data_IF_275842103337
#
_entry.id   IF_275842103337
#
_cell.length_a   1.000
_cell.length_b   1.000
_cell.length_c   1.000
_cell.angle_alpha   90.00
_cell.angle_beta   90.00
_cell.angle_gamma   90.00
#
_symmetry.space_group_name_H-M   'P 1'
#
loop_
_entity.id
_entity.type
_entity.pdbx_description
1 polymer ?
#
# COMPACT_ATOMS: atom_id res chain seq x y z
N UNK A 1 -35.98 -41.86 14.94
CA UNK A 1 -34.71 -42.30 15.32
C UNK A 1 -33.31 -41.23 15.19
N UNK A 2 -32.97 -41.19 16.17
CA UNK A 2 -31.22 -40.76 16.39
C UNK A 2 -30.27 -41.62 16.12
N UNK A 3 -29.96 -41.68 15.07
CA UNK A 3 -28.54 -42.78 14.65
C UNK A 3 -27.17 -41.89 14.35
N UNK A 4 -26.01 -42.09 14.98
CA UNK A 4 -25.30 -41.54 14.15
C UNK A 4 -24.37 -41.75 13.42
N UNK A 5 -23.77 -40.39 12.88
CA UNK A 5 -23.47 -40.69 11.25
C UNK A 5 -22.55 -41.33 11.23
N UNK A 6 -22.05 -41.81 12.43
CA UNK A 6 -20.86 -43.00 12.15
C UNK A 6 -21.39 -44.34 11.47
N UNK A 7 -22.60 -44.39 12.47
CA UNK A 7 -22.80 -45.44 12.11
C UNK A 7 -23.75 -45.59 11.06
N UNK A 8 -24.17 -44.59 10.37
CA UNK A 8 -25.20 -44.90 9.28
C UNK A 8 -23.75 -45.07 7.82
N UNK A 9 -22.64 -44.16 8.04
CA UNK A 9 -21.68 -44.34 7.16
C UNK A 9 -21.25 -45.75 6.99
N UNK A 10 -21.21 -46.27 8.51
CA UNK A 10 -20.67 -47.80 8.46
C UNK A 10 -21.10 -48.88 7.52
N UNK A 11 -22.41 -48.64 7.39
CA UNK A 11 -23.72 -49.55 6.62
C UNK A 11 -23.46 -49.40 5.15
N UNK A 12 -23.53 -47.99 4.95
CA UNK A 12 -23.20 -48.05 3.40
C UNK A 12 -21.89 -47.50 2.77
N UNK A 13 -20.88 -48.04 3.76
CA UNK A 13 -19.36 -47.63 2.87
C UNK A 13 -19.47 -48.57 1.63
N UNK A 14 -19.96 -50.25 1.46
CA UNK A 14 -19.39 -51.20 0.86
C UNK A 14 -20.45 -50.69 -0.88
N UNK A 15 -21.54 -49.91 -0.47
CA UNK A 15 -22.17 -49.99 -1.57
C UNK A 15 -22.14 -49.75 -2.76
N UNK A 16 -21.52 -49.91 -3.90
CA UNK A 16 -21.57 -49.17 -5.18
C UNK A 16 -22.45 -48.90 -5.54
N UNK A 17 -22.20 -47.32 -6.03
CA UNK A 17 -22.92 -46.53 -6.77
C UNK A 17 -23.10 -46.91 -8.72
N UNK A 18 -23.97 -46.80 -8.68
CA UNK A 18 -24.53 -46.59 -10.25
C UNK A 18 -23.96 -45.43 -11.11
N UNK A 19 -23.39 -44.97 -12.19
CA UNK A 19 -23.50 -44.07 -12.58
C UNK A 19 -24.22 -42.84 -12.71
N UNK A 20 -25.37 -43.12 -12.60
CA UNK A 20 -26.56 -41.78 -12.43
C UNK A 20 -26.28 -41.51 -11.63
N UNK A 21 -26.46 -42.40 -9.95
CA UNK A 21 -25.93 -41.85 -8.59
C UNK A 21 -24.97 -41.07 -8.30
N UNK A 22 -24.19 -41.48 -9.31
CA UNK A 22 -22.67 -40.85 -8.58
C UNK A 22 -22.64 -39.31 -9.53
N UNK A 23 -23.60 -39.19 -10.62
CA UNK A 23 -23.94 -37.91 -11.22
C UNK A 23 -25.09 -37.30 -10.39
N UNK A 24 -25.89 -37.64 -10.14
CA UNK A 24 -26.72 -37.02 -9.06
C UNK A 24 -26.20 -36.35 -7.90
N UNK A 25 -25.19 -37.19 -7.33
CA UNK A 25 -24.60 -36.65 -5.47
C UNK A 25 -23.80 -35.40 -6.66
N UNK A 26 -22.91 -35.49 -7.76
CA UNK A 26 -22.29 -34.19 -8.47
C UNK A 26 -22.65 -33.19 -8.81
N UNK A 27 -24.14 -33.16 -9.47
CA UNK A 27 -25.09 -32.23 -9.67
C UNK A 27 -25.50 -31.42 -8.29
N UNK A 28 -25.65 -31.94 -7.36
CA UNK A 28 -25.85 -31.67 -6.28
C UNK A 28 -24.63 -30.84 -5.40
N UNK A 29 -23.55 -31.44 -5.41
CA UNK A 29 -22.64 -30.50 -4.51
C UNK A 29 -22.19 -29.84 -6.17
N UNK A 30 -22.65 -29.38 -6.80
CA UNK A 30 -22.50 -28.41 -7.98
C UNK A 30 -23.49 -27.02 -7.30
N UNK A 31 -24.57 -27.24 -7.42
CA UNK A 31 -25.92 -26.61 -7.29
C UNK A 31 -25.58 -26.23 -5.59
N UNK A 32 -25.30 -26.17 -5.10
CA UNK A 32 -24.80 -26.43 -3.54
C UNK A 32 -23.66 -25.70 -3.32
N UNK A 33 -22.83 -26.40 -3.89
CA UNK A 33 -21.56 -25.08 -3.93
C UNK A 33 -21.83 -23.64 -4.88
N UNK A 34 -23.00 -23.79 -6.18
CA UNK A 34 -22.84 -22.51 -6.52
C UNK A 34 -23.18 -21.31 -5.60
N UNK A 35 -24.43 -22.29 -5.04
CA UNK A 35 -25.00 -21.23 -3.71
C UNK A 35 -24.25 -20.83 -2.15
N UNK A 36 -23.63 -21.78 -1.95
CA UNK A 36 -22.18 -22.08 -0.85
C UNK A 36 -21.23 -21.06 -0.50
N UNK A 37 -20.95 -21.12 -1.65
CA UNK A 37 -20.01 -20.43 -2.19
C UNK A 37 -19.64 -18.71 -1.74
N UNK A 38 -20.60 -18.43 -2.74
CA UNK A 38 -20.75 -16.46 -2.24
C UNK A 38 -21.09 -16.22 -1.35
N UNK A 39 -22.18 -16.76 -0.80
CA UNK A 39 -22.20 -16.62 1.18
C UNK A 39 -21.25 -17.16 1.90
N UNK A 40 -20.65 -17.89 1.73
CA UNK A 40 -18.98 -18.47 2.13
C UNK A 40 -18.09 -17.07 2.15
N UNK A 41 -17.73 -16.80 0.84
CA UNK A 41 -17.41 -15.24 0.34
C UNK A 41 -17.16 -13.94 1.17
N UNK A 42 -18.55 -13.68 1.33
CA UNK A 42 -19.49 -12.57 1.71
C UNK A 42 -19.31 -13.03 3.05
N UNK A 43 -19.69 -13.92 4.01
CA UNK A 43 -19.19 -14.69 5.51
C UNK A 43 -17.82 -14.07 6.34
N UNK A 44 -16.97 -14.64 4.90
CA UNK A 44 -15.42 -14.52 5.27
C UNK A 44 -14.68 -12.94 5.11
N UNK A 45 -15.22 -12.35 3.76
CA UNK A 45 -15.21 -10.99 4.10
C UNK A 45 -15.49 -9.72 4.90
N UNK A 46 -16.59 -10.35 5.73
CA UNK A 46 -17.10 -9.92 6.54
C UNK A 46 -16.54 -10.06 8.01
N UNK A 47 -16.03 -10.94 8.42
CA UNK A 47 -15.10 -11.27 9.27
C UNK A 47 -13.44 -11.23 9.32
N UNK A 48 -13.47 -10.94 7.89
CA UNK A 48 -11.74 -10.17 8.01
C UNK A 48 -11.93 -8.65 7.83
N UNK A 49 -12.81 -8.32 7.66
CA UNK A 49 -12.75 -6.80 7.74
C UNK A 49 -13.56 -6.31 8.84
N UNK A 50 -14.18 -7.17 9.71
CA UNK A 50 -14.23 -6.89 10.82
C UNK A 50 -12.77 -7.34 12.04
N UNK A 51 -12.22 -8.03 11.82
CA UNK A 51 -10.98 -8.55 11.95
C UNK A 51 -9.77 -7.07 12.10
N UNK A 52 -9.93 -6.76 11.07
CA UNK A 52 -8.96 -5.53 10.01
C UNK A 52 -9.23 -4.23 11.10
N UNK A 53 -10.58 -4.23 11.39
CA UNK A 53 -11.01 -2.77 11.83
C UNK A 53 -10.85 -3.06 13.38
N UNK A 54 -11.24 -4.04 14.23
CA UNK A 54 -10.64 -4.34 15.93
C UNK A 54 -8.78 -4.21 15.75
N UNK A 55 -8.56 -4.63 14.84
CA UNK A 55 -6.82 -4.57 14.85
C UNK A 55 -6.57 -2.65 14.93
N UNK A 56 -7.24 -1.76 13.59
CA UNK A 56 -7.30 -0.66 13.62
C UNK A 56 -7.18 0.28 15.17
N UNK A 57 -8.62 -0.14 15.62
CA UNK A 57 -9.03 0.45 16.75
C UNK A 57 -8.00 0.13 17.56
N UNK A 58 -7.15 -0.98 18.35
CA UNK A 58 -5.94 -1.39 18.78
C UNK A 58 -4.65 -0.44 18.27
N UNK A 59 -4.45 -0.49 17.36
CA UNK A 59 -3.12 0.62 17.07
C UNK A 59 -3.51 2.06 16.90
N UNK A 60 -4.86 2.43 16.81
CA UNK A 60 -5.12 3.93 16.77
C UNK A 60 -4.17 4.91 17.85
N UNK A 61 -3.97 4.42 18.84
CA UNK A 61 -2.67 5.45 19.81
C UNK A 61 -1.42 5.84 19.07
N UNK A 62 -0.75 5.08 18.48
CA UNK A 62 0.46 5.00 17.61
C UNK A 62 0.33 6.72 16.74
N UNK A 63 -0.84 6.54 16.28
CA UNK A 63 -1.01 7.78 14.74
C UNK A 63 -0.49 9.40 15.73
N UNK A 64 -0.61 9.38 16.76
CA UNK A 64 -0.56 10.53 17.60
C UNK A 64 1.34 11.05 17.98
N UNK A 65 1.76 9.62 18.24
CA UNK A 65 3.23 9.41 18.28
C UNK A 65 3.75 10.55 18.00
N UNK A 66 4.02 10.34 16.91
CA UNK A 66 4.74 11.37 15.58
C UNK A 66 4.54 12.80 15.34
N UNK A 67 3.01 13.00 15.70
CA UNK A 67 3.27 14.42 15.63
C UNK A 67 3.47 15.25 17.12
N UNK A 68 3.36 14.36 18.02
CA UNK A 68 3.10 14.83 19.62
C UNK A 68 4.97 14.97 19.83
N UNK A 69 5.82 14.10 19.12
CA UNK A 69 7.11 13.90 19.53
C UNK A 69 8.23 14.13 18.15
N UNK A 70 8.54 15.55 18.21
CA UNK A 70 9.39 15.81 16.66
C UNK A 70 10.22 14.87 16.91
N UNK A 71 11.16 14.13 17.63
CA UNK A 71 12.40 13.02 17.31
C UNK A 71 11.69 11.76 16.73
N UNK A 72 10.35 11.46 17.16
CA UNK A 72 10.02 10.32 17.00
C UNK A 72 9.54 10.36 15.19
N UNK A 73 9.09 11.92 15.25
CA UNK A 73 8.87 12.11 13.97
C UNK A 73 9.84 12.18 12.97
N UNK A 74 10.90 12.50 12.97
CA UNK A 74 12.40 12.35 12.65
C UNK A 74 12.89 10.81 12.34
N UNK A 75 12.64 10.28 12.95
CA UNK A 75 13.21 8.69 13.23
C UNK A 75 12.15 8.09 12.28
N UNK A 76 11.12 8.47 12.41
CA UNK A 76 10.10 8.03 11.36
C UNK A 76 10.37 8.16 9.84
N UNK A 77 10.58 9.79 9.59
CA UNK A 77 10.59 9.76 8.34
C UNK A 77 12.20 8.79 8.04
N UNK A 78 13.03 9.32 8.72
CA UNK A 78 14.73 8.87 8.77
C UNK A 78 14.35 7.32 8.17
N UNK A 79 13.55 6.74 8.51
CA UNK A 79 13.10 4.96 8.40
C UNK A 79 12.28 4.89 7.06
N UNK A 80 11.46 5.66 7.33
CA UNK A 80 10.78 6.03 5.43
C UNK A 80 11.51 6.39 4.63
N UNK A 81 12.68 6.96 4.27
CA UNK A 81 13.94 7.60 3.24
C UNK A 81 14.32 6.44 3.36
N UNK A 82 14.84 5.84 4.53
CA UNK A 82 15.98 4.29 4.36
C UNK A 82 15.31 3.45 3.15
N UNK A 83 14.04 3.09 3.33
CA UNK A 83 13.29 2.38 2.67
C UNK A 83 13.26 2.57 1.42
N UNK A 84 12.85 3.84 1.16
CA UNK A 84 11.89 4.44 -0.28
C UNK A 84 12.27 5.48 -0.81
N UNK A 85 13.86 5.79 -0.32
CA UNK A 85 14.50 7.16 -0.70
C UNK A 85 16.00 6.99 -1.55
N UNK A 86 15.66 7.97 -2.43
CA UNK A 86 17.43 7.81 -3.09
C UNK A 86 18.07 7.83 -2.16
N UNK A 87 19.52 7.13 -2.64
CA UNK A 87 20.38 7.17 -1.44
C UNK A 87 21.24 7.78 -2.38
N UNK A 88 22.32 8.60 -1.48
CA UNK A 88 23.83 9.07 -2.74
C UNK A 88 24.60 7.75 -2.93
N UNK A 89 25.50 8.17 -3.92
CA UNK A 89 25.37 9.14 -5.06
C UNK A 89 24.63 9.35 -5.94
N UNK A 90 23.58 8.61 -6.10
CA UNK A 90 22.30 8.67 -7.16
C UNK A 90 21.75 9.87 -7.21
N UNK A 91 21.74 10.33 -6.35
CA UNK A 91 21.01 11.97 -6.32
C UNK A 91 21.81 12.95 -5.42
N UNK A 92 21.72 14.19 -5.81
CA UNK A 92 22.86 15.64 -4.91
C UNK A 92 21.58 16.01 -4.09
N UNK A 93 20.66 15.05 -3.85
CA UNK A 93 19.09 16.09 -3.30
C UNK A 93 18.29 14.75 -2.37
N UNK A 94 17.52 15.40 -1.49
CA UNK A 94 16.33 14.52 -0.77
C UNK A 94 15.24 14.07 -2.03
N UNK A 95 15.42 13.04 -2.70
CA UNK A 95 14.62 12.10 -3.07
C UNK A 95 13.51 11.62 -2.79
N UNK A 96 12.05 10.89 -2.85
CA UNK A 96 11.40 10.04 -2.42
C UNK A 96 10.32 9.44 -3.58
N UNK A 97 10.17 8.61 -3.89
CA UNK A 97 9.66 8.54 -4.48
C UNK A 97 8.38 7.36 -4.55
N UNK A 98 7.35 7.38 -4.57
CA UNK A 98 5.44 5.91 -4.56
C UNK A 98 4.81 6.18 -4.87
N UNK A 99 3.93 5.78 -4.96
CA UNK A 99 2.72 5.37 -6.28
C UNK A 99 1.46 5.77 -5.19
N UNK A 100 1.76 5.23 -3.70
CA UNK A 100 0.62 5.46 -2.24
C UNK A 100 0.83 6.97 -1.85
N UNK A 101 -0.25 7.34 -2.35
CA UNK A 101 -0.54 8.85 -2.34
C UNK A 101 -0.55 9.06 -0.74
N UNK A 102 -0.97 8.13 0.23
CA UNK A 102 -0.58 7.79 1.93
C UNK A 102 0.38 8.14 2.51
N UNK A 103 1.04 7.49 1.65
CA UNK A 103 2.93 7.64 1.59
C UNK A 103 3.64 8.54 1.55
N UNK A 104 3.09 9.33 0.34
CA UNK A 104 3.74 10.67 -0.39
C UNK A 104 3.28 11.58 1.08
N UNK A 105 2.02 11.63 1.26
CA UNK A 105 1.23 12.87 1.97
C UNK A 105 2.44 12.91 3.49
N UNK A 106 2.17 11.44 4.17
CA UNK A 106 2.95 11.40 5.45
C UNK A 106 4.74 11.97 5.30
N UNK A 107 5.56 11.49 4.35
CA UNK A 107 6.46 11.63 4.07
C UNK A 107 6.64 13.57 4.22
N UNK A 108 5.76 14.34 3.56
CA UNK A 108 5.72 15.56 3.38
C UNK A 108 5.44 15.84 4.39
N UNK A 109 4.44 15.58 5.20
CA UNK A 109 4.11 16.40 6.69
C UNK A 109 4.90 15.96 7.46
N UNK A 110 5.87 14.85 7.41
CA UNK A 110 7.04 14.56 8.55
C UNK A 110 8.21 15.37 8.30
N UNK A 111 8.66 15.88 6.99
CA UNK A 111 9.46 16.54 6.43
C UNK A 111 9.24 18.03 7.52
N UNK A 112 7.59 18.76 7.34
CA UNK A 112 7.07 20.11 7.34
C UNK A 112 6.85 19.85 9.18
N UNK A 113 6.61 19.12 9.90
CA UNK A 113 6.39 18.95 10.93
C UNK A 113 7.49 18.62 12.05
N UNK A 114 8.49 18.09 11.38
CA UNK A 114 9.54 17.30 12.31
C UNK A 114 11.00 18.22 11.89
N UNK A 115 11.03 18.56 10.67
CA UNK A 115 12.19 19.13 10.29
C UNK A 115 11.93 20.93 10.08
N UNK A 116 12.90 21.84 10.38
CA UNK A 116 12.83 23.36 10.19
C UNK A 116 12.68 23.58 8.02
N UNK A 117 12.04 23.65 7.22
CA UNK A 117 12.28 23.44 5.60
C UNK A 117 11.91 24.26 5.12
N UNK A 118 12.57 25.06 4.12
CA UNK A 118 12.14 26.00 3.26
C UNK A 118 10.73 25.18 2.13
N UNK A 119 9.96 25.94 2.17
CA UNK A 119 8.98 25.54 1.11
C UNK A 119 9.21 25.36 -0.57
N UNK A 120 9.78 26.04 -0.44
CA UNK A 120 10.50 26.85 -1.62
C UNK A 120 11.34 26.09 -2.30
N UNK A 121 11.59 24.78 -1.65
CA UNK A 121 13.16 23.86 -1.61
C UNK A 121 12.47 22.66 -2.29
N UNK A 122 10.88 22.20 -1.89
CA UNK A 122 9.98 21.45 -2.29
C UNK A 122 9.60 21.38 -3.95
N UNK A 123 9.82 19.97 -4.60
CA UNK A 123 9.47 20.06 -5.95
C UNK A 123 8.71 18.57 -6.07
N UNK A 124 7.86 18.70 -7.21
CA UNK A 124 7.39 17.29 -7.49
C UNK A 124 7.90 16.67 -8.68
N UNK A 125 8.09 15.63 -8.94
CA UNK A 125 8.10 14.91 -10.27
C UNK A 125 7.22 13.93 -10.51
N UNK A 126 6.01 13.92 -11.34
CA UNK A 126 5.44 12.87 -12.11
C UNK A 126 5.98 11.52 -12.46
N UNK A 127 6.20 10.51 -12.57
CA UNK A 127 6.44 9.52 -13.82
C UNK A 127 5.11 9.05 -14.19
N UNK A 128 4.74 8.57 -15.00
CA UNK A 128 3.54 8.36 -15.72
C UNK A 128 3.67 7.24 -16.82
N UNK A 129 2.05 6.77 -17.06
CA UNK A 129 2.52 5.81 -18.22
C UNK A 129 1.43 7.34 -19.39
N UNK A 130 2.09 6.34 -20.66
CA UNK A 130 1.67 6.99 -22.17
C UNK A 130 0.10 7.42 -22.35
N UNK A 131 -0.53 6.81 -21.29
CA UNK A 131 -2.57 6.81 -21.32
C UNK A 131 -2.45 7.30 -20.38
N UNK A 132 -1.56 8.16 -19.65
CA UNK A 132 -2.13 8.95 -18.56
C UNK A 132 -2.31 10.75 -18.89
N UNK A 133 -3.49 11.49 -18.46
CA UNK A 133 -3.03 12.64 -18.06
C UNK A 133 -2.35 13.54 -17.31
N UNK A 134 -1.24 13.98 -17.54
CA UNK A 134 -0.35 14.66 -17.01
C UNK A 134 -0.58 15.94 -16.09
N UNK A 135 -1.86 16.69 -16.56
CA UNK A 135 -2.24 17.79 -15.87
C UNK A 135 -3.09 17.25 -14.78
N UNK A 136 -3.91 16.15 -15.12
CA UNK A 136 -4.71 15.58 -14.18
C UNK A 136 -3.75 15.32 -12.96
N UNK A 137 -2.11 14.28 -13.32
CA UNK A 137 -1.98 13.87 -12.20
C UNK A 137 -1.34 14.75 -11.44
N UNK A 138 -0.67 16.00 -12.20
CA UNK A 138 -0.24 17.20 -11.31
C UNK A 138 -1.28 17.83 -10.38
N UNK A 139 -2.61 17.81 -10.46
CA UNK A 139 -3.32 18.73 -9.63
C UNK A 139 -3.88 17.67 -8.70
N UNK A 140 -3.85 16.13 -8.75
CA UNK A 140 -4.19 15.37 -8.04
C UNK A 140 -3.05 15.56 -7.03
N UNK A 141 -1.74 15.13 -7.33
CA UNK A 141 -0.53 15.17 -6.44
C UNK A 141 -0.35 16.80 -6.12
N UNK A 142 -0.72 18.26 -6.29
CA UNK A 142 -0.87 18.90 -5.62
C UNK A 142 -1.72 19.25 -4.55
N UNK A 143 -2.80 18.48 -5.12
CA UNK A 143 -4.07 18.48 -3.82
C UNK A 143 -3.54 17.37 -2.68
N UNK A 144 -2.28 16.65 -2.76
CA UNK A 144 -2.09 15.22 -2.07
C UNK A 144 -1.30 15.77 -1.26
N UNK A 145 -0.24 16.49 -2.06
CA UNK A 145 0.83 17.24 -1.02
C UNK A 145 0.66 18.43 -0.44
N UNK A 146 0.34 19.73 -1.31
CA UNK A 146 -0.37 20.67 -0.81
C UNK A 146 1.10 21.81 -1.67
N UNK A 147 1.63 21.02 -2.60
CA UNK A 147 3.41 21.70 -2.89
C UNK A 147 2.58 22.35 -4.47
N UNK A 148 2.84 23.37 -4.23
CA UNK A 148 2.42 24.51 -5.63
C UNK A 148 2.43 23.99 -7.45
N UNK A 149 1.54 23.38 -8.34
CA UNK A 149 2.19 23.11 -9.63
C UNK A 149 3.36 24.09 -10.08
N UNK A 150 3.49 25.19 -9.46
CA UNK A 150 4.71 25.80 -9.75
C UNK A 150 6.14 25.40 -9.97
N UNK A 151 6.06 24.23 -8.48
CA UNK A 151 6.96 23.70 -7.94
C UNK A 151 7.08 22.10 -8.73
N UNK A 152 6.34 21.90 -9.72
CA UNK A 152 6.04 20.23 -10.51
C UNK A 152 7.49 20.36 -11.57
N UNK A 153 8.47 19.11 -11.68
CA UNK A 153 8.87 19.45 -12.59
C UNK A 153 8.25 18.94 -13.60
N UNK A 154 8.90 19.50 -15.12
CA UNK A 154 8.49 18.75 -16.61
C UNK A 154 8.37 17.56 -16.15
N UNK A 155 8.10 16.57 -16.71
CA UNK A 155 7.94 15.23 -17.00
C UNK A 155 7.46 14.69 -18.45
N UNK A 156 8.00 13.52 -19.12
CA UNK A 156 7.48 13.24 -20.26
C UNK A 156 6.98 11.51 -19.67
N UNK A 157 5.97 11.21 -20.27
CA UNK A 157 5.08 9.51 -20.00
C UNK A 157 6.51 8.79 -19.93
N UNK A 158 6.22 7.32 -19.66
CA UNK A 158 7.38 6.08 -19.70
C UNK A 158 6.82 5.51 -20.75
N UNK A 159 8.02 5.81 -21.76
CA UNK A 159 8.24 5.10 -23.12
C UNK A 159 7.97 3.81 -23.10
N UNK A 160 8.51 2.99 -22.43
CA UNK A 160 8.07 1.33 -22.41
C UNK A 160 6.50 0.90 -22.12
N UNK A 161 5.34 2.21 -21.81
CA UNK A 161 4.05 2.09 -21.67
C UNK A 161 3.25 2.44 -22.73
N UNK A 162 4.06 2.81 -24.14
CA UNK A 162 3.55 3.04 -25.22
C UNK A 162 2.78 1.42 -25.66
N UNK A 163 1.52 1.73 -25.75
CA UNK A 163 -0.07 0.76 -26.79
C UNK A 163 0.07 -0.04 -25.40
N UNK A 164 0.30 0.07 -24.41
CA UNK A 164 0.13 -0.95 -23.32
C UNK A 164 -0.70 0.40 -21.59
N UNK A 165 -2.41 -0.31 -21.93
CA UNK A 165 -3.53 0.34 -20.98
C UNK A 165 -3.32 -0.11 -19.48
N UNK A 166 -3.15 0.76 -18.78
CA UNK A 166 -3.54 1.00 -17.19
C UNK A 166 -4.65 0.20 -17.00
N UNK A 167 -4.21 -1.07 -16.18
CA UNK A 167 -5.42 -2.00 -15.64
C UNK A 167 -5.91 -1.25 -14.74
N UNK A 168 -5.33 -0.60 -14.05
CA UNK A 168 -5.72 -0.15 -12.36
C UNK A 168 -5.99 1.18 -12.37
N UNK A 169 -7.28 1.38 -12.36
CA UNK A 169 -8.36 2.75 -13.08
C UNK A 169 -7.62 3.77 -12.27
N UNK A 170 -7.39 3.60 -10.67
CA UNK A 170 -6.91 4.56 -9.52
C UNK A 170 -6.08 4.58 -9.77
N UNK A 171 -4.54 4.20 -10.67
CA UNK A 171 -3.33 4.22 -10.62
C UNK A 171 -3.12 5.61 -10.97
N UNK A 172 -2.32 6.77 -9.76
CA UNK A 172 -2.07 8.09 -9.97
C UNK A 172 -0.68 8.27 -10.62
N UNK A 173 0.07 7.19 -11.08
CA UNK A 173 1.49 7.19 -11.23
C UNK A 173 2.47 7.45 -10.13
N UNK A 174 3.63 7.56 -9.94
CA UNK A 174 4.96 7.85 -9.10
C UNK A 174 4.75 9.29 -8.86
N UNK A 175 4.29 9.49 -7.66
CA UNK A 175 5.48 11.33 -7.08
C UNK A 175 6.81 10.70 -6.60
N UNK A 176 7.67 11.66 -6.52
CA UNK A 176 8.71 11.54 -6.34
C UNK A 176 8.50 13.20 -5.81
N UNK A 177 9.06 13.41 -4.48
CA UNK A 177 9.11 14.32 -3.69
C UNK A 177 10.46 14.60 -3.86
N UNK A 178 11.02 15.98 -4.32
CA UNK A 178 12.29 16.42 -4.18
C UNK A 178 12.24 17.45 -2.88
N UNK A 179 13.56 16.88 -1.89
CA UNK A 179 13.85 18.36 -1.49
C UNK A 179 15.44 19.11 -1.62
N UNK A 180 15.70 19.67 -2.27
CA UNK A 180 16.80 20.71 -2.87
C UNK A 180 17.75 20.97 -1.72
N UNK A 181 18.04 19.89 -0.82
CA UNK A 181 19.15 20.05 0.36
C UNK A 181 19.92 18.48 0.33
N UNK A 182 20.90 18.85 -0.21
CA UNK A 182 21.98 17.43 0.42
C UNK A 182 22.36 17.04 1.86
N UNK A 183 22.34 18.56 2.61
CA UNK A 183 22.46 18.04 4.14
C UNK A 183 21.10 17.50 4.74
N UNK A 184 19.95 17.38 4.27
CA UNK A 184 18.97 17.22 4.60
C UNK A 184 18.74 15.82 4.35
N UNK A 185 19.42 14.84 3.04
CA UNK A 185 19.53 14.08 2.59
C UNK A 185 20.46 12.92 3.57
N UNK A 186 22.04 13.65 3.70
CA UNK A 186 22.75 12.62 4.74
C UNK A 186 21.51 12.76 5.99
N UNK A 187 20.92 13.84 6.56
CA UNK A 187 21.16 13.62 7.85
C UNK A 187 19.75 12.52 7.98
N UNK A 188 18.62 12.24 7.34
CA UNK A 188 17.76 11.82 6.97
C UNK A 188 18.47 10.02 7.15
N UNK A 189 19.29 9.70 6.23
CA UNK A 189 20.25 8.31 5.97
C UNK A 189 20.74 8.18 7.35
N UNK A 190 21.31 9.17 7.78
CA UNK A 190 22.28 8.80 8.84
C UNK A 190 20.92 8.38 10.85
N UNK A 191 20.04 9.06 10.46
CA UNK A 191 18.96 8.77 11.30
C UNK A 191 18.04 7.43 10.86
N UNK A 192 18.17 7.00 9.65
CA UNK A 192 17.73 5.55 9.66
C UNK A 192 19.03 4.49 10.06
N UNK A 193 20.21 4.83 10.21
CA UNK A 193 21.25 3.78 9.96
C UNK A 193 21.32 3.66 11.48
N UNK A 194 21.12 4.60 12.21
CA UNK A 194 21.59 4.68 13.72
C UNK A 194 20.97 3.60 14.39
N UNK A 195 19.28 3.41 13.70
CA UNK A 195 18.60 2.28 14.55
C UNK A 195 19.22 1.20 13.70
N UNK A 196 19.38 0.95 12.73
CA UNK A 196 20.38 -0.73 12.38
C UNK A 196 21.31 -0.45 13.02
N UNK A 197 22.34 0.21 12.79
CA UNK A 197 23.74 0.13 14.07
C UNK A 197 23.61 -0.35 15.25
N UNK A 198 21.96 -0.01 15.59
CA UNK A 198 22.22 -0.29 17.13
C UNK A 198 21.79 -1.60 17.94
N UNK A 199 21.48 -2.56 16.64
CA UNK A 199 20.73 -3.99 16.72
C UNK A 199 22.06 -4.98 16.24
N UNK A 200 23.08 -4.52 16.40
CA UNK A 200 24.30 -4.82 16.22
C UNK A 200 25.60 -5.13 17.02
N UNK A 201 25.13 -3.87 17.89
CA UNK A 201 25.85 -3.44 18.98
C UNK A 201 25.19 -4.37 20.55
#
# INVERSE_FOLDING_TARGET
>A
MKIPKSTVSGWVRDIQLTAKQKEHIRQKILDSGALGRPLALKANYEKIERWKEKIRSEVKHFAKLAVKNREIGRLICGLLYLCEGAKYPSTKCLVLGNSNPEIIRCFVNLLRTSFDINENKLRCRIMYRCDQNLTELNKYWSDVTGIPLANFYKSKPDGRTKGKPTLRKDYKGICAIHYLSTDLQFRLQAIGETVIKKWWS
#
